data_IF_672042175167
#
_entry.id   IF_672042175167
#
_cell.length_a   1.000
_cell.length_b   1.000
_cell.length_c   1.000
_cell.angle_alpha   90.00
_cell.angle_beta   90.00
_cell.angle_gamma   90.00
#
_symmetry.space_group_name_H-M   'P 1'
#
loop_
_entity.id
_entity.type
_entity.pdbx_description
1 polymer ?
#
# COMPACT_ATOMS: atom_id res chain seq x y z
N UNK A 1 12.04 47.37 4.14
CA UNK A 1 13.49 47.66 3.72
C UNK A 1 13.89 46.34 2.98
N UNK A 2 13.74 46.40 2.10
CA UNK A 2 13.68 45.03 0.86
C UNK A 2 15.03 45.05 0.73
N UNK A 3 15.89 43.89 0.83
CA UNK A 3 17.31 43.65 0.24
C UNK A 3 17.11 43.00 -1.02
N UNK A 4 17.65 43.18 -1.98
CA UNK A 4 17.59 42.45 -3.44
C UNK A 4 18.54 41.30 -2.99
N UNK A 5 17.99 39.98 -3.58
CA UNK A 5 18.72 38.85 -4.05
C UNK A 5 19.56 39.14 -5.02
N UNK A 6 21.07 38.81 -5.00
CA UNK A 6 21.82 39.33 -5.87
C UNK A 6 21.56 38.19 -6.92
N UNK A 7 22.00 38.43 -8.56
CA UNK A 7 21.76 37.99 -9.52
C UNK A 7 22.61 36.48 -9.84
N UNK A 8 23.81 36.67 -8.78
CA UNK A 8 24.82 35.35 -8.77
C UNK A 8 23.72 34.13 -7.94
N UNK A 9 22.89 34.34 -6.79
CA UNK A 9 22.29 33.84 -6.27
C UNK A 9 20.95 32.24 -7.06
N UNK A 10 20.36 33.73 -7.99
CA UNK A 10 19.74 32.89 -9.10
C UNK A 10 20.41 31.85 -10.27
N UNK A 11 22.03 32.09 -10.25
CA UNK A 11 22.21 31.25 -11.07
C UNK A 11 22.79 29.77 -10.61
N UNK A 12 22.84 30.11 -9.24
CA UNK A 12 23.55 29.00 -8.52
C UNK A 12 22.20 28.05 -8.50
N UNK A 13 20.73 28.62 -7.69
CA UNK A 13 19.66 27.75 -7.79
C UNK A 13 19.40 26.99 -8.61
N UNK A 14 19.61 27.65 -10.01
CA UNK A 14 18.90 27.23 -11.39
C UNK A 14 19.70 26.12 -11.18
N UNK A 15 21.55 26.16 -11.32
CA UNK A 15 22.45 24.96 -11.18
C UNK A 15 22.33 23.80 -10.41
N UNK A 16 21.81 24.16 -9.36
CA UNK A 16 21.59 23.45 -8.29
C UNK A 16 20.15 21.87 -8.64
N UNK A 17 19.00 23.29 -8.97
CA UNK A 17 17.74 22.23 -9.76
C UNK A 17 17.98 21.38 -10.30
N UNK A 18 19.18 21.77 -11.48
CA UNK A 18 19.25 21.07 -13.20
C UNK A 18 19.84 19.83 -12.19
N UNK A 19 21.01 19.98 -11.32
CA UNK A 19 21.72 18.77 -10.91
C UNK A 19 20.81 17.74 -9.79
N UNK A 20 19.79 18.39 -9.13
CA UNK A 20 19.53 17.18 -8.71
C UNK A 20 18.01 16.60 -9.63
N UNK A 21 17.39 17.63 -10.68
CA UNK A 21 16.76 16.92 -11.61
C UNK A 21 16.98 15.77 -12.57
N UNK A 22 18.77 15.93 -12.99
CA UNK A 22 19.32 15.36 -13.74
C UNK A 22 19.83 13.97 -12.76
N UNK A 23 20.08 14.19 -11.85
CA UNK A 23 20.50 12.70 -10.89
C UNK A 23 19.56 12.34 -10.70
N UNK A 24 18.23 12.43 -10.83
CA UNK A 24 17.08 11.59 -10.50
C UNK A 24 16.64 10.49 -11.72
N UNK A 25 16.87 11.46 -12.57
CA UNK A 25 16.65 10.34 -13.65
C UNK A 25 17.88 9.17 -14.31
N UNK A 26 18.95 9.50 -13.63
CA UNK A 26 19.29 8.43 -13.89
C UNK A 26 19.68 7.62 -12.27
N UNK A 27 18.86 7.60 -11.83
CA UNK A 27 18.49 6.89 -10.63
C UNK A 27 17.84 5.24 -10.64
N UNK A 28 16.97 5.85 -12.71
CA UNK A 28 15.56 4.66 -12.91
C UNK A 28 16.47 3.48 -13.59
N UNK A 29 17.53 3.83 -13.77
CA UNK A 29 17.79 2.62 -15.21
C UNK A 29 18.59 1.53 -15.10
N UNK A 30 18.52 0.86 -13.43
CA UNK A 30 19.79 -0.44 -12.82
C UNK A 30 17.78 -1.04 -12.72
N UNK A 31 17.28 -2.09 -13.21
CA UNK A 31 16.65 -3.12 -13.38
C UNK A 31 16.64 -4.64 -12.02
N UNK A 32 15.35 -4.45 -12.17
CA UNK A 32 14.63 -5.91 -11.25
C UNK A 32 13.52 -5.08 -10.76
N UNK A 33 12.49 -5.88 -10.68
CA UNK A 33 11.46 -5.92 -10.44
C UNK A 33 10.85 -6.39 -8.95
N UNK A 34 10.01 -5.56 -8.57
CA UNK A 34 8.73 -6.22 -8.00
C UNK A 34 8.28 -5.31 -6.62
N UNK A 35 6.78 -5.57 -6.63
CA UNK A 35 5.39 -4.91 -5.74
C UNK A 35 5.75 -3.83 -5.17
N UNK A 36 4.16 -2.85 -5.21
CA UNK A 36 3.49 -2.35 -3.97
C UNK A 36 4.25 -2.39 -2.81
N UNK A 37 3.69 -1.82 -1.81
CA UNK A 37 3.86 -1.82 -1.01
C UNK A 37 3.13 -3.02 0.23
N UNK A 38 3.23 -4.07 -0.28
CA UNK A 38 2.32 -5.26 -0.53
C UNK A 38 1.13 -5.23 -1.16
N UNK A 39 0.02 -5.39 0.10
CA UNK A 39 -1.11 -4.74 -0.28
C UNK A 39 -1.77 -3.97 0.64
N UNK A 40 -0.73 -2.81 0.75
CA UNK A 40 -0.92 -1.86 1.50
C UNK A 40 -0.63 -0.89 0.51
N UNK A 41 -1.23 0.47 0.43
CA UNK A 41 -1.62 1.60 -0.62
C UNK A 41 -0.07 2.35 -0.48
N UNK A 42 0.20 2.98 -1.85
CA UNK A 42 1.56 3.92 -1.42
C UNK A 42 1.45 4.89 -0.65
N UNK A 43 -0.02 5.45 -0.39
CA UNK A 43 -0.55 6.41 0.88
C UNK A 43 -1.99 6.74 0.26
N UNK A 44 -2.11 7.51 1.52
CA UNK A 44 -3.67 7.97 2.00
C UNK A 44 -3.86 9.22 0.75
N UNK A 45 -5.43 9.29 0.67
CA UNK A 45 -5.92 11.00 -0.03
C UNK A 45 -4.51 11.41 -1.70
N UNK A 46 -5.26 12.37 -2.04
CA UNK A 46 -4.87 12.38 -3.41
C UNK A 46 -3.65 13.31 -3.52
N UNK A 47 -3.01 13.98 -2.38
CA UNK A 47 -2.09 14.81 -2.56
C UNK A 47 -1.30 13.96 -1.99
N UNK A 48 -0.78 12.94 -0.89
CA UNK A 48 0.13 12.15 -1.00
C UNK A 48 0.63 11.17 -1.72
N UNK A 49 -0.58 10.37 -2.36
CA UNK A 49 -0.48 9.40 -3.17
C UNK A 49 0.00 10.26 -4.73
N UNK A 50 0.01 11.73 -5.07
CA UNK A 50 0.30 12.47 -5.92
C UNK A 50 2.31 12.49 -5.56
N UNK A 51 2.61 12.27 -4.65
CA UNK A 51 4.38 12.37 -4.03
C UNK A 51 4.58 11.07 -3.75
N UNK A 52 4.60 9.86 -4.67
CA UNK A 52 4.62 8.64 -4.24
C UNK A 52 4.24 7.80 -2.51
N UNK A 53 3.40 8.79 -1.92
CA UNK A 53 3.17 8.56 -0.58
C UNK A 53 3.42 8.79 0.14
N UNK A 54 4.73 9.65 -0.20
CA UNK A 54 5.81 10.76 0.93
C UNK A 54 4.89 11.46 1.51
N UNK A 55 4.63 11.08 3.03
CA UNK A 55 3.77 12.14 3.87
C UNK A 55 3.72 12.04 5.50
N UNK A 56 4.94 11.12 6.00
CA UNK A 56 5.31 10.79 7.02
C UNK A 56 5.26 11.86 8.07
N UNK A 57 6.08 13.21 7.39
CA UNK A 57 6.83 14.20 7.83
C UNK A 57 6.57 15.71 7.21
N UNK A 58 4.81 15.20 6.01
CA UNK A 58 4.94 16.43 5.06
C UNK A 58 3.28 16.33 4.93
N UNK A 59 2.74 16.82 6.13
CA UNK A 59 1.06 16.34 5.90
C UNK A 59 0.86 17.45 5.05
N UNK A 60 -0.85 17.56 4.05
CA UNK A 60 -0.93 18.40 3.13
C UNK A 60 -2.33 18.00 3.15
N UNK A 61 -3.03 17.29 3.70
CA UNK A 61 -4.65 16.87 3.72
C UNK A 61 -5.26 16.08 4.68
N UNK A 62 -6.33 16.43 5.13
CA UNK A 62 -6.19 15.23 5.95
C UNK A 62 -6.46 14.09 6.66
N UNK A 63 -6.77 13.42 5.33
CA UNK A 63 -6.48 11.74 4.75
C UNK A 63 -4.75 11.41 5.59
N UNK A 64 -3.68 12.73 5.61
CA UNK A 64 -1.78 12.75 5.92
C UNK A 64 -2.86 11.78 7.68
N UNK A 65 -3.57 12.36 8.49
CA UNK A 65 -3.43 11.61 9.28
C UNK A 65 -3.53 10.03 9.74
N UNK A 66 -3.89 9.33 8.35
CA UNK A 66 -3.79 7.86 8.18
C UNK A 66 -2.26 7.22 8.45
N UNK A 67 -1.54 8.16 7.53
CA UNK A 67 -0.19 7.81 7.81
C UNK A 67 0.52 8.52 9.17
N UNK A 68 0.05 9.51 9.14
CA UNK A 68 1.09 10.08 10.76
C UNK A 68 0.02 10.74 11.30
N UNK A 69 -0.71 10.59 12.35
CA UNK A 69 -1.68 10.73 13.48
C UNK A 69 -1.20 12.19 14.37
N UNK A 70 0.03 12.54 14.17
CA UNK A 70 0.70 13.52 14.45
C UNK A 70 -0.06 15.05 13.91
N UNK A 71 -0.22 14.63 12.43
CA UNK A 71 -0.34 15.41 11.48
C UNK A 71 -2.17 16.41 11.53
N UNK A 72 -2.84 16.12 12.44
CA UNK A 72 -3.95 16.46 12.78
C UNK A 72 -3.58 17.98 13.36
N UNK A 73 -2.63 18.32 14.27
CA UNK A 73 -2.22 18.98 14.97
C UNK A 73 -1.64 20.70 13.41
N UNK A 74 -1.63 20.12 12.38
CA UNK A 74 -0.86 21.11 11.44
C UNK A 74 -1.76 21.50 10.19
N UNK A 75 -3.16 20.51 9.86
CA UNK A 75 -3.93 20.39 9.30
C UNK A 75 -5.14 21.51 9.19
N UNK A 76 -5.22 22.10 10.23
CA UNK A 76 -6.44 23.55 10.54
C UNK A 76 -7.97 22.39 10.78
N UNK A 77 -8.66 23.13 10.55
CA UNK A 77 -10.11 22.54 10.75
C UNK A 77 -10.28 22.12 8.94
N UNK A 78 -10.55 20.78 8.58
CA UNK A 78 -10.06 20.65 7.06
C UNK A 78 -11.05 19.63 6.85
N UNK A 79 -12.26 18.86 6.12
CA UNK A 79 -12.81 18.16 5.70
C UNK A 79 -12.57 17.76 4.44
N UNK A 80 -12.40 16.15 3.78
CA UNK A 80 -11.69 15.72 2.50
C UNK A 80 -12.61 14.53 2.08
N UNK A 81 -12.60 14.19 1.03
CA UNK A 81 -13.28 13.44 -0.02
C UNK A 81 -12.34 12.98 -1.10
N UNK A 82 -11.78 12.10 -1.46
CA UNK A 82 -11.58 11.75 -2.27
C UNK A 82 -12.05 10.34 -2.65
N UNK A 83 -11.62 9.86 -3.82
CA UNK A 83 -11.88 8.48 -4.39
C UNK A 83 -10.70 8.32 -5.65
N UNK A 84 -10.05 6.95 -5.46
CA UNK A 84 -9.75 6.38 -6.37
C UNK A 84 -10.19 5.31 -7.09
N UNK A 85 -9.67 5.06 -8.65
CA UNK A 85 -9.98 4.03 -9.56
C UNK A 85 -8.55 3.40 -9.91
N UNK A 86 -8.14 2.62 -9.19
CA UNK A 86 -7.16 1.42 -9.07
C UNK A 86 -7.62 -0.06 -10.10
N UNK A 87 -6.71 0.20 -10.87
CA UNK A 87 -6.72 -0.95 -12.56
C UNK A 87 -5.74 -2.11 -12.20
N UNK A 88 -5.33 -2.72 -11.42
CA UNK A 88 -4.17 -3.78 -11.41
C UNK A 88 -4.41 -4.83 -12.74
N UNK A 89 -3.47 -5.20 -13.15
CA UNK A 89 -3.57 -6.26 -14.10
C UNK A 89 -2.67 -8.02 -13.63
N UNK A 90 -2.98 -8.62 -13.66
CA UNK A 90 -2.25 -10.00 -13.07
C UNK A 90 -2.43 -11.35 -14.32
N UNK A 91 -0.89 -11.46 -14.46
CA UNK A 91 -1.50 -13.29 -14.82
C UNK A 91 -0.29 -14.09 -14.69
N UNK A 92 -0.43 -15.34 -14.67
CA UNK A 92 0.58 -16.44 -14.30
C UNK A 92 0.81 -16.88 -15.37
N UNK A 93 2.58 -17.52 -15.62
CA UNK A 93 2.46 -18.51 -16.60
C UNK A 93 2.62 -19.77 -15.83
N UNK A 94 2.32 -20.78 -15.77
CA UNK A 94 3.00 -21.81 -15.67
C UNK A 94 3.97 -22.88 -16.75
N UNK A 95 5.10 -23.59 -16.78
CA UNK A 95 5.79 -23.90 -17.64
C UNK A 95 6.32 -25.33 -16.65
N UNK A 96 6.59 -26.47 -18.12
CA UNK A 96 7.46 -27.30 -17.23
C UNK A 96 6.75 -28.66 -16.35
N UNK A 97 5.50 -28.35 -16.33
CA UNK A 97 4.25 -29.23 -15.29
C UNK A 97 4.19 -30.50 -16.08
N UNK A 98 3.86 -31.31 -15.25
CA UNK A 98 4.14 -32.82 -15.84
C UNK A 98 2.68 -32.75 -16.02
N UNK A 99 1.67 -32.34 -15.31
CA UNK A 99 -0.17 -32.80 -15.44
C UNK A 99 -0.86 -31.85 -16.62
N UNK A 100 0.67 -30.72 -17.34
CA UNK A 100 -0.24 -29.81 -18.32
C UNK A 100 0.57 -29.58 -19.04
N UNK A 101 0.09 -28.90 -19.89
CA UNK A 101 0.80 -28.00 -21.03
C UNK A 101 1.50 -26.96 -20.62
N UNK A 102 2.41 -26.46 -21.16
CA UNK A 102 2.59 -24.48 -20.83
C UNK A 102 1.67 -23.45 -20.91
N UNK A 103 1.04 -23.02 -20.15
CA UNK A 103 0.26 -22.02 -20.25
C UNK A 103 0.37 -20.18 -19.40
N UNK A 104 0.13 -19.89 -19.78
CA UNK A 104 -0.67 -18.16 -19.64
C UNK A 104 -1.83 -18.30 -19.21
N UNK A 105 -2.63 -17.50 -17.75
CA UNK A 105 -3.53 -17.46 -16.95
C UNK A 105 -3.73 -15.98 -16.64
N UNK A 106 -4.62 -15.44 -17.40
CA UNK A 106 -4.91 -14.17 -16.61
C UNK A 106 -5.92 -14.00 -15.87
N UNK A 107 -5.37 -13.50 -14.38
CA UNK A 107 -5.99 -13.31 -13.36
C UNK A 107 -6.83 -11.59 -13.06
N UNK A 108 -7.18 -11.18 -14.52
CA UNK A 108 -7.94 -10.03 -14.68
C UNK A 108 -9.07 -10.10 -15.19
N UNK A 109 -10.42 -11.21 -14.38
CA UNK A 109 -11.41 -11.22 -14.64
C UNK A 109 -12.34 -10.40 -13.75
N UNK A 110 -11.62 -9.48 -12.65
CA UNK A 110 -11.99 -8.42 -12.04
C UNK A 110 -11.06 -7.61 -11.66
N UNK A 111 -10.62 -6.37 -12.50
CA UNK A 111 -9.49 -5.35 -12.30
C UNK A 111 -10.20 -3.84 -12.31
N UNK A 112 -11.00 -3.49 -11.28
CA UNK A 112 -11.69 -2.13 -11.86
C UNK A 112 -11.95 -1.68 -10.08
N UNK A 113 -11.34 -1.18 -9.08
CA UNK A 113 -11.77 -1.34 -8.07
C UNK A 113 -11.71 0.58 -7.70
N UNK A 114 -12.81 0.69 -7.08
CA UNK A 114 -13.16 2.39 -6.51
C UNK A 114 -13.10 2.23 -4.95
N UNK A 115 -11.99 2.80 -4.50
CA UNK A 115 -11.50 2.83 -2.88
C UNK A 115 -12.08 4.10 -2.88
N UNK A 116 -12.93 4.52 -2.45
CA UNK A 116 -13.54 5.93 -1.32
C UNK A 116 -12.47 5.95 -0.05
N UNK A 117 -12.01 7.76 -0.32
CA UNK A 117 -11.76 7.99 1.57
C UNK A 117 -12.02 9.21 2.04
N UNK A 118 -12.11 9.44 3.17
CA UNK A 118 -12.43 10.45 3.69
C UNK A 118 -12.07 10.78 5.33
N UNK A 119 -11.48 12.33 5.10
CA UNK A 119 -11.06 12.36 6.32
C UNK A 119 -11.65 13.47 6.97
N UNK A 120 -11.34 14.05 8.50
CA UNK A 120 -11.96 15.22 8.91
C UNK A 120 -10.52 15.84 9.88
N UNK A 121 -9.98 16.91 10.28
CA UNK A 121 -9.38 17.26 11.34
C UNK A 121 -10.18 18.54 11.78
N UNK A 122 -10.07 18.78 13.21
CA UNK A 122 -10.75 19.71 13.79
C UNK A 122 -9.46 20.24 14.65
N UNK A 123 -9.17 21.65 15.24
CA UNK A 123 -8.75 22.24 16.34
C UNK A 123 -9.46 22.18 17.24
N UNK A 124 -9.11 21.53 18.34
CA UNK A 124 -10.15 21.92 19.75
C UNK A 124 -9.44 22.86 20.56
N UNK A 125 -8.51 23.57 20.36
CA UNK A 125 -7.84 24.63 21.08
C UNK A 125 -6.51 24.55 20.19
N UNK A 126 -5.14 25.55 20.96
CA UNK A 126 -4.59 25.67 21.53
C UNK A 126 -3.34 24.97 20.59
N UNK A 127 -3.86 23.49 21.01
CA UNK A 127 -2.75 21.88 21.75
C UNK A 127 -3.23 21.32 21.24
N UNK A 128 -4.24 20.60 21.52
CA UNK A 128 -5.62 19.73 20.94
C UNK A 128 -5.86 19.66 19.48
N UNK A 129 -5.79 18.44 18.84
CA UNK A 129 -6.27 18.66 17.81
C UNK A 129 -6.80 16.75 17.52
N UNK A 130 -8.45 16.63 16.90
CA UNK A 130 -8.78 15.52 16.51
C UNK A 130 -8.70 15.68 15.01
N UNK A 131 -9.32 14.27 14.60
CA UNK A 131 -9.28 13.30 13.25
C UNK A 131 -10.16 12.93 13.08
N UNK A 132 -10.69 12.50 12.15
CA UNK A 132 -11.20 10.78 11.71
C UNK A 132 -10.53 10.69 10.13
N UNK A 133 -9.90 9.41 10.12
CA UNK A 133 -10.09 9.20 8.47
C UNK A 133 -10.60 7.52 8.18
N UNK A 134 -11.72 7.68 7.15
CA UNK A 134 -12.14 6.26 6.54
C UNK A 134 -11.25 6.09 5.34
N UNK A 135 -10.48 5.17 4.92
CA UNK A 135 -9.78 4.78 3.79
C UNK A 135 -9.67 3.18 3.56
N UNK A 136 -9.23 2.75 1.94
CA UNK A 136 -8.98 1.72 2.16
C UNK A 136 -7.57 1.24 2.51
N UNK A 137 -6.96 0.55 3.38
CA UNK A 137 -5.88 0.10 3.29
C UNK A 137 -5.01 -0.65 2.24
N UNK A 138 -5.87 -1.15 0.97
CA UNK A 138 -5.59 -2.23 0.12
C UNK A 138 -6.48 -3.42 -0.08
N UNK A 139 -5.71 -4.22 -0.70
CA UNK A 139 -6.16 -5.52 -0.93
C UNK A 139 -5.66 -6.56 -1.92
N UNK A 140 -5.84 -7.63 -2.12
CA UNK A 140 -5.61 -8.59 -2.84
C UNK A 140 -6.93 -9.47 -3.72
N UNK A 141 -6.91 -9.30 -5.00
CA UNK A 141 -7.67 -9.57 -5.77
C UNK A 141 -7.11 -10.58 -7.34
N UNK A 142 -7.36 -11.51 -7.30
CA UNK A 142 -7.23 -12.01 -8.64
C UNK A 142 -8.51 -12.84 -8.67
N UNK A 143 -8.77 -12.81 -10.51
CA UNK A 143 -9.89 -13.53 -10.97
C UNK A 143 -9.45 -14.16 -12.55
N UNK A 144 -9.41 -15.42 -12.12
CA UNK A 144 -9.16 -16.21 -13.14
C UNK A 144 -10.32 -17.17 -14.28
N UNK A 145 -10.45 -16.86 -15.27
CA UNK A 145 -11.28 -17.17 -16.09
C UNK A 145 -10.97 -18.78 -16.49
N UNK A 146 -9.91 -19.20 -16.65
CA UNK A 146 -9.42 -20.14 -16.84
C UNK A 146 -8.14 -20.69 -15.53
N UNK A 147 -8.96 -21.57 -14.56
CA UNK A 147 -8.46 -22.20 -13.76
C UNK A 147 -6.87 -22.57 -13.66
N UNK A 148 -5.67 -21.90 -13.16
CA UNK A 148 -4.12 -22.40 -13.05
C UNK A 148 -4.23 -23.63 -12.38
N UNK A 149 -5.42 -23.85 -11.47
CA UNK A 149 -4.97 -25.17 -10.40
C UNK A 149 -5.90 -25.98 -11.45
N UNK A 150 -6.43 -26.10 -12.55
CA UNK A 150 -7.47 -26.96 -12.97
C UNK A 150 -6.60 -28.32 -13.63
N UNK A 151 -5.29 -28.32 -13.74
CA UNK A 151 -4.38 -29.26 -13.73
C UNK A 151 -4.38 -29.92 -12.63
N UNK A 152 -4.30 -29.34 -11.75
CA UNK A 152 -4.61 -30.13 -10.38
C UNK A 152 -6.03 -30.77 -9.53
N UNK A 153 -6.88 -30.91 -10.68
CA UNK A 153 -8.19 -31.24 -10.79
C UNK A 153 -9.14 -30.35 -10.03
N UNK A 154 -8.57 -29.31 -9.80
CA UNK A 154 -9.93 -27.54 -9.50
C UNK A 154 -10.77 -27.49 -10.42
N UNK A 155 -11.91 -26.85 -10.11
CA UNK A 155 -12.80 -26.76 -11.66
C UNK A 155 -13.25 -25.47 -11.21
N UNK A 156 -14.04 -24.83 -12.00
CA UNK A 156 -14.52 -23.64 -12.03
C UNK A 156 -13.97 -22.24 -12.58
N UNK A 157 -13.87 -20.98 -11.92
CA UNK A 157 -12.65 -19.71 -12.44
C UNK A 157 -11.92 -19.96 -10.76
N UNK A 158 -11.07 -19.51 -10.86
CA UNK A 158 -9.87 -19.66 -9.38
C UNK A 158 -9.60 -17.70 -9.25
N UNK A 159 -9.40 -18.25 -7.78
CA UNK A 159 -8.90 -16.57 -7.42
C UNK A 159 -9.41 -16.19 -5.84
N UNK A 160 -9.49 -14.87 -5.41
CA UNK A 160 -9.65 -14.37 -3.88
C UNK A 160 -9.98 -13.20 -4.43
N UNK A 161 -10.25 -12.19 -3.34
CA UNK A 161 -10.83 -11.12 -3.31
C UNK A 161 -10.86 -10.57 -1.67
N UNK A 162 -9.81 -10.16 -1.52
CA UNK A 162 -9.56 -9.47 0.01
C UNK A 162 -9.86 -7.98 -0.05
N UNK A 163 -10.62 -7.45 0.78
CA UNK A 163 -10.91 -5.83 0.78
C UNK A 163 -10.71 -5.21 2.28
N UNK A 164 -10.39 -4.12 2.78
CA UNK A 164 -9.87 -4.05 3.80
C UNK A 164 -10.09 -1.78 3.65
N UNK A 165 -11.13 -2.54 4.92
CA UNK A 165 -11.30 -0.52 5.04
C UNK A 165 -10.78 -0.20 6.72
N UNK A 166 -10.43 1.04 6.81
CA UNK A 166 -9.67 1.21 8.02
C UNK A 166 -10.81 3.00 8.65
N UNK A 167 -11.03 2.58 9.84
CA UNK A 167 -11.85 3.58 10.14
C UNK A 167 -10.92 4.04 11.36
N UNK A 168 -10.29 5.11 11.92
CA UNK A 168 -9.19 5.77 12.16
C UNK A 168 -9.65 7.35 13.09
N UNK A 169 -10.54 6.77 14.02
CA UNK A 169 -10.25 8.24 15.00
C UNK A 169 -8.96 8.55 15.36
N UNK A 170 -8.65 10.12 15.89
CA UNK A 170 -7.33 10.07 15.89
C UNK A 170 -7.34 11.63 17.25
N UNK A 171 -6.59 11.41 18.01
CA UNK A 171 -6.14 12.65 18.39
C UNK A 171 -4.78 12.92 19.01
N UNK A 172 -4.60 14.49 18.12
CA UNK A 172 -3.42 14.99 18.90
C UNK A 172 -2.62 15.99 19.57
N UNK A 173 -1.40 15.93 20.00
CA UNK A 173 -1.28 17.07 20.74
C UNK A 173 0.18 17.30 20.24
N UNK A 174 0.42 19.08 20.85
CA UNK A 174 1.17 19.67 20.19
C UNK A 174 2.02 20.19 21.55
N UNK A 175 3.17 19.44 21.84
CA UNK A 175 4.07 19.47 23.20
C UNK A 175 4.96 20.47 23.07
N UNK A 176 5.69 21.23 22.02
CA UNK A 176 6.52 22.40 22.07
C UNK A 176 5.81 23.47 20.06
N UNK A 177 6.07 24.16 20.34
CA UNK A 177 6.43 25.22 18.80
C UNK A 177 6.61 24.35 17.96
N UNK A 178 6.34 23.98 16.84
CA UNK A 178 6.69 22.95 15.84
C UNK A 178 6.85 21.60 16.24
N UNK A 179 6.44 21.01 17.23
CA UNK A 179 6.54 19.66 17.76
C UNK A 179 5.30 18.89 18.00
N UNK A 180 4.81 17.33 17.75
CA UNK A 180 3.27 16.81 17.89
C UNK A 180 3.74 15.66 17.64
N UNK A 181 3.25 14.90 18.49
CA UNK A 181 2.37 13.90 19.00
C UNK A 181 1.24 13.55 18.86
N UNK A 182 0.58 12.29 18.17
CA UNK A 182 -0.60 11.52 18.14
C UNK A 182 -1.04 10.44 18.48
N UNK A 183 -2.16 9.79 18.15
CA UNK A 183 -2.54 8.70 18.34
C UNK A 183 -4.06 8.63 17.53
N UNK A 184 -4.14 7.45 16.75
CA UNK A 184 -4.98 6.60 16.27
C UNK A 184 -5.16 5.66 16.54
N UNK A 185 -6.74 4.99 16.93
CA UNK A 185 -7.37 4.03 17.01
C UNK A 185 -7.67 3.14 15.53
N UNK A 186 -7.02 2.02 14.83
CA UNK A 186 -7.68 1.63 13.80
C UNK A 186 -8.20 0.63 13.81
N UNK A 187 -9.84 0.82 13.80
CA UNK A 187 -10.61 -0.41 13.58
C UNK A 187 -10.98 -0.58 12.10
N UNK A 188 -10.46 -1.86 11.73
CA UNK A 188 -10.37 -2.50 10.49
C UNK A 188 -12.07 -3.31 10.15
N UNK A 189 -12.19 -2.89 9.24
CA UNK A 189 -13.40 -4.05 8.68
C UNK A 189 -12.99 -4.67 7.33
N UNK A 190 -12.56 -6.09 7.48
CA UNK A 190 -12.24 -6.81 5.81
C UNK A 190 -13.01 -7.53 5.24
N UNK A 191 -13.15 -7.86 4.07
CA UNK A 191 -13.91 -9.00 3.45
C UNK A 191 -13.08 -9.84 2.66
N UNK A 192 -13.44 -11.71 2.60
CA UNK A 192 -12.50 -12.10 1.84
C UNK A 192 -13.59 -13.11 1.21
N UNK A 193 -12.76 -13.55 0.11
CA UNK A 193 -13.79 -14.72 -0.74
C UNK A 193 -12.54 -15.48 -1.25
N UNK A 194 -12.41 -16.72 -1.34
CA UNK A 194 -11.72 -17.22 -2.57
C UNK A 194 -12.71 -18.38 -3.34
N UNK A 195 -12.03 -18.85 -4.02
CA UNK A 195 -13.02 -19.63 -5.19
C UNK A 195 -12.05 -20.85 -6.04
N UNK A 196 -12.45 -21.82 -6.73
CA UNK A 196 -11.56 -22.59 -7.52
C UNK A 196 -10.87 -22.96 -6.74
N UNK A 197 -10.44 -23.03 -5.58
CA UNK A 197 -9.44 -23.82 -5.04
C UNK A 197 -10.13 -25.22 -4.11
N UNK A 198 -10.73 -25.70 -4.30
CA UNK A 198 -11.84 -26.78 -3.55
C UNK A 198 -10.67 -28.30 -3.77
N UNK A 199 -9.72 -28.13 -4.76
CA UNK A 199 -9.03 -29.72 -4.98
C UNK A 199 -7.69 -29.78 -3.85
N UNK A 200 -7.40 -28.23 -3.44
CA UNK A 200 -6.29 -28.27 -2.16
C UNK A 200 -7.04 -28.83 -0.88
N UNK A 201 -8.15 -29.15 -0.26
CA UNK A 201 -9.39 -29.59 0.49
C UNK A 201 -8.44 -31.14 1.19
N UNK A 202 -7.65 -31.40 0.63
CA UNK A 202 -6.76 -32.93 0.94
C UNK A 202 -5.47 -32.51 1.96
N UNK A 203 -5.58 -30.93 1.82
CA UNK A 203 -4.49 -30.26 2.58
C UNK A 203 -4.99 -29.53 3.72
N UNK A 204 -6.49 -29.70 3.79
CA UNK A 204 -7.20 -28.81 4.75
C UNK A 204 -7.37 -29.49 5.93
N UNK A 205 -7.17 -29.03 7.18
CA UNK A 205 -7.64 -29.20 8.49
C UNK A 205 -9.66 -29.46 8.48
N UNK A 206 -10.41 -28.16 7.60
CA UNK A 206 -11.54 -27.90 7.30
C UNK A 206 -11.55 -27.98 5.82
N UNK A 207 -11.91 -29.01 5.04
CA UNK A 207 -11.82 -29.10 3.88
C UNK A 207 -13.30 -28.45 3.31
N UNK A 208 -14.23 -28.34 3.97
CA UNK A 208 -15.62 -27.77 3.87
C UNK A 208 -15.43 -25.95 3.93
N UNK A 209 -14.27 -25.50 4.36
CA UNK A 209 -14.38 -24.29 5.21
C UNK A 209 -13.09 -23.71 4.31
N UNK A 210 -12.77 -24.10 2.92
CA UNK A 210 -11.13 -23.66 2.02
C UNK A 210 -12.10 -22.91 0.67
N UNK A 211 -12.73 -23.45 0.19
CA UNK A 211 -13.22 -22.23 -1.37
C UNK A 211 -14.12 -22.82 -1.41
N UNK A 212 -14.99 -21.20 -2.71
CA UNK A 212 -16.23 -21.25 -2.93
C UNK A 212 -17.58 -20.98 -1.61
N UNK A 213 -17.24 -20.22 -0.48
CA UNK A 213 -18.08 -19.99 0.65
C UNK A 213 -18.64 -18.15 0.32
N UNK A 214 -18.45 -17.87 -0.61
CA UNK A 214 -19.04 -17.00 -1.04
C UNK A 214 -17.98 -15.82 -0.10
N UNK A 215 -18.50 -14.67 -0.01
CA UNK A 215 -18.01 -13.37 1.05
C UNK A 215 -18.04 -14.27 2.83
N UNK A 216 -17.29 -13.52 3.12
CA UNK A 216 -16.78 -13.38 4.80
C UNK A 216 -16.33 -12.24 4.85
N UNK A 217 -16.62 -12.22 6.51
CA UNK A 217 -16.42 -10.37 6.89
C UNK A 217 -15.41 -10.80 8.39
N UNK A 218 -14.67 -9.97 8.84
CA UNK A 218 -14.72 -9.91 10.21
C UNK A 218 -13.83 -8.54 10.43
N UNK A 219 -13.44 -7.89 11.90
CA UNK A 219 -13.63 -7.41 12.17
C UNK A 219 -12.18 -6.61 13.01
N UNK A 220 -11.39 -5.67 12.92
CA UNK A 220 -9.96 -5.64 13.89
C UNK A 220 -9.99 -4.63 14.81
N UNK A 221 -8.98 -4.37 15.78
CA UNK A 221 -8.74 -3.02 16.09
C UNK A 221 -6.65 -3.27 16.41
N UNK A 222 -6.50 -1.82 16.11
CA UNK A 222 -5.07 -1.95 16.34
C UNK A 222 -4.69 -0.33 16.40
N UNK A 223 -3.44 -0.13 17.07
CA UNK A 223 -3.23 1.66 17.70
C UNK A 223 -2.32 1.98 16.47
N UNK A 224 -2.34 3.17 16.06
CA UNK A 224 -0.84 3.83 15.50
C UNK A 224 -0.26 5.13 16.34
N UNK A 225 1.06 5.54 16.19
CA UNK A 225 1.49 6.14 16.93
C UNK A 225 2.22 7.00 16.17
N UNK A 226 2.19 8.26 15.99
CA UNK A 226 2.82 9.58 15.42
C UNK A 226 3.32 10.41 15.68
N UNK A 227 4.78 11.13 15.67
CA UNK A 227 5.30 12.15 15.91
C UNK A 227 5.68 13.15 14.33
N UNK A 228 5.30 14.42 14.42
CA UNK A 228 5.97 15.55 13.95
C UNK A 228 6.87 16.11 14.53
N UNK A 229 8.44 16.69 14.29
CA UNK A 229 9.08 17.97 14.33
C UNK A 229 9.77 18.59 13.32
N UNK A 230 9.52 20.09 13.39
CA UNK A 230 9.83 21.03 12.77
C UNK A 230 11.31 21.61 13.36
N UNK A 231 12.02 21.41 12.54
CA UNK A 231 13.27 21.75 13.33
C UNK A 231 14.01 22.98 13.11
N UNK A 232 13.86 23.33 11.63
CA UNK A 232 14.19 24.87 11.39
C UNK A 232 12.83 25.26 10.46
N UNK A 233 13.08 26.43 9.72
CA UNK A 233 12.16 26.67 9.35
C UNK A 233 12.25 26.26 7.49
N UNK A 234 12.90 25.01 7.07
CA UNK A 234 13.08 24.67 6.23
C UNK A 234 12.91 22.90 6.07
N UNK A 235 13.42 22.54 7.35
CA UNK A 235 13.27 20.66 7.61
C UNK A 235 12.54 20.66 8.69
N UNK A 236 11.59 20.03 8.15
CA UNK A 236 10.81 18.92 8.88
C UNK A 236 10.98 17.52 9.70
N UNK A 237 10.64 16.90 10.17
CA UNK A 237 10.81 15.45 10.24
C UNK A 237 9.68 14.69 11.13
N UNK A 238 9.47 13.52 10.29
CA UNK A 238 8.55 12.49 10.95
C UNK A 238 8.56 10.86 11.32
N UNK A 239 7.47 10.55 12.45
CA UNK A 239 8.02 8.98 12.60
C UNK A 239 6.55 8.40 13.01
N UNK A 240 6.76 7.44 12.01
CA UNK A 240 5.05 6.61 12.73
C UNK A 240 5.19 5.07 12.85
N UNK A 241 4.44 4.40 14.10
CA UNK A 241 4.06 3.61 13.85
C UNK A 241 2.83 2.51 14.14
N UNK A 242 2.72 1.54 13.70
CA UNK A 242 1.54 0.72 13.67
C UNK A 242 1.81 -0.58 14.13
N UNK A 243 0.42 -1.16 15.37
CA UNK A 243 0.67 -2.05 15.36
C UNK A 243 0.16 -3.09 14.85
N UNK A 244 0.82 -4.39 14.61
CA UNK A 244 -0.68 -5.61 14.32
C UNK A 244 -1.94 -5.31 14.42
N UNK A 245 -2.73 -5.20 13.87
CA UNK A 245 -4.20 -4.83 13.53
C UNK A 245 -4.85 -6.45 13.78
N UNK A 246 -5.26 -6.60 14.88
CA UNK A 246 -5.61 -7.93 15.31
C UNK A 246 -6.78 -8.25 14.54
N UNK A 247 -7.14 -9.24 13.78
CA UNK A 247 -8.89 -9.76 13.39
C UNK A 247 -8.98 -10.64 13.90
N UNK A 248 -10.88 -11.10 13.73
CA UNK A 248 -11.60 -12.55 14.06
C UNK A 248 -10.83 -13.26 13.44
N UNK A 249 -11.40 -14.79 12.83
CA UNK A 249 -11.32 -15.42 12.22
C UNK A 249 -12.39 -15.01 11.16
N UNK A 250 -12.16 -15.42 9.56
CA UNK A 250 -13.59 -15.85 8.37
C UNK A 250 -13.43 -17.07 8.80
N UNK A 251 -14.76 -17.38 9.47
CA UNK A 251 -15.24 -18.80 9.50
C UNK A 251 -15.42 -19.60 8.51
N UNK A 252 -16.09 -19.01 7.53
CA UNK A 252 -15.89 -19.63 6.06
C UNK A 252 -14.61 -19.64 5.16
N UNK A 253 -13.72 -19.88 5.96
CA UNK A 253 -12.31 -20.26 5.13
C UNK A 253 -11.20 -20.51 6.04
N UNK A 254 -12.37 -20.86 7.42
CA UNK A 254 -11.07 -21.52 8.65
C UNK A 254 -10.17 -22.36 8.06
N UNK A 255 -10.73 -23.48 6.95
CA UNK A 255 -9.79 -24.42 6.17
C UNK A 255 -8.57 -23.81 5.65
N UNK A 256 -8.71 -22.76 5.03
CA UNK A 256 -7.60 -21.92 4.66
C UNK A 256 -6.46 -21.19 4.82
N UNK A 257 -6.83 -20.46 5.97
CA UNK A 257 -6.07 -19.40 6.51
C UNK A 257 -5.61 -19.97 7.97
N UNK A 258 -4.26 -20.21 8.16
CA UNK A 258 -3.66 -20.26 9.56
C UNK A 258 -4.39 -19.68 10.61
N UNK A 259 -4.09 -20.39 12.05
CA UNK A 259 -4.62 -19.77 12.92
C UNK A 259 -6.27 -20.08 12.84
N UNK A 260 -7.15 -20.65 11.65
CA UNK A 260 -8.46 -20.73 11.85
C UNK A 260 -9.12 -20.10 11.06
N UNK A 261 -8.48 -19.38 9.75
CA UNK A 261 -9.03 -18.16 9.27
C UNK A 261 -8.59 -17.04 9.98
N UNK A 262 -7.74 -16.59 10.51
CA UNK A 262 -7.00 -15.51 10.67
C UNK A 262 -5.90 -14.80 9.83
N UNK A 263 -6.17 -13.68 9.13
CA UNK A 263 -5.68 -12.84 7.94
C UNK A 263 -5.52 -11.36 9.11
N UNK A 264 -4.35 -11.04 9.98
CA UNK A 264 -4.06 -10.08 10.55
C UNK A 264 -3.78 -8.66 9.85
N UNK A 265 -3.67 -7.62 9.78
CA UNK A 265 -2.89 -6.55 8.95
C UNK A 265 -2.00 -6.23 9.81
N UNK A 266 -0.61 -6.25 8.98
CA UNK A 266 0.88 -6.33 9.20
C UNK A 266 1.21 -4.73 10.13
N UNK A 267 2.03 -5.06 10.84
CA UNK A 267 2.46 -4.14 11.35
C UNK A 267 3.53 -3.38 10.75
N UNK A 268 3.62 -1.80 11.12
CA UNK A 268 4.75 -0.93 10.00
C UNK A 268 5.05 -0.04 10.86
N UNK A 269 5.96 0.42 10.83
CA UNK A 269 6.74 1.91 10.94
C UNK A 269 7.47 2.35 10.10
N UNK A 270 7.63 3.59 10.12
CA UNK A 270 8.45 4.54 8.91
C UNK A 270 8.66 5.46 9.90
N UNK A 271 9.85 6.37 8.93
CA UNK A 271 10.35 7.79 9.38
C UNK A 271 10.43 8.34 7.77
N UNK A 272 10.28 10.10 7.93
CA UNK A 272 10.22 10.61 6.97
C UNK A 272 11.34 11.85 7.80
N UNK A 273 11.38 12.73 6.07
CA UNK A 273 11.87 14.02 6.42
C UNK A 273 11.48 14.83 5.35
N UNK A 274 10.89 16.32 5.44
CA UNK A 274 10.66 17.28 4.38
C UNK A 274 11.60 17.92 4.36
N UNK A 275 12.20 18.85 2.86
CA UNK A 275 12.51 19.78 3.38
C UNK A 275 12.35 20.93 2.10
N UNK A 276 12.36 21.88 2.42
CA UNK A 276 11.69 23.20 1.90
C UNK A 276 12.65 23.71 1.57
N UNK A 277 13.97 23.41 0.40
CA UNK A 277 14.86 24.26 -0.10
C UNK A 277 14.43 25.27 -0.80
N UNK A 278 14.08 25.85 -1.63
CA UNK A 278 13.23 27.01 -1.72
C UNK A 278 11.86 27.56 -1.73
N UNK A 279 11.57 28.37 -1.48
CA UNK A 279 10.20 29.10 -1.02
C UNK A 279 9.01 28.40 -2.30
N UNK A 280 8.31 27.68 -1.29
CA UNK A 280 7.17 26.94 -2.30
C UNK A 280 7.61 25.84 -3.35
N UNK A 281 8.90 25.05 -2.92
CA UNK A 281 9.22 24.02 -3.12
C UNK A 281 9.65 23.14 -2.05
N UNK A 282 9.18 21.45 -1.47
CA UNK A 282 9.01 20.75 -0.73
C UNK A 282 9.30 19.66 -1.67
N UNK A 283 10.54 18.77 -0.53
CA UNK A 283 10.98 17.47 -1.14
C UNK A 283 11.05 16.46 -0.01
N UNK A 284 10.06 15.59 0.26
CA UNK A 284 9.76 14.45 1.06
C UNK A 284 10.17 13.11 1.09
N UNK A 285 11.33 12.68 1.95
CA UNK A 285 11.70 11.31 1.67
C UNK A 285 10.99 10.88 2.81
N UNK A 286 10.66 9.41 2.46
CA UNK A 286 9.99 8.50 3.90
C UNK A 286 10.74 6.81 3.69
N UNK A 287 10.85 6.65 4.37
CA UNK A 287 11.39 4.65 4.38
C UNK A 287 10.33 4.25 5.81
N UNK A 288 9.74 3.28 5.17
CA UNK A 288 8.65 2.53 5.76
C UNK A 288 8.90 0.88 5.66
N UNK A 289 8.77 0.52 7.18
CA UNK A 289 8.75 -1.07 6.72
C UNK A 289 7.16 -1.58 7.86
N UNK A 290 7.15 -2.83 6.76
CA UNK A 290 5.79 -3.82 6.83
C UNK A 290 6.09 -4.82 7.33
N UNK A 291 5.45 -5.40 8.42
CA UNK A 291 5.96 -6.66 8.57
C UNK A 291 5.22 -7.98 8.41
N UNK A 292 4.83 -8.15 7.01
CA UNK A 292 4.23 -9.14 6.53
C UNK A 292 4.42 -10.83 7.14
N UNK A 293 6.34 -11.06 7.10
CA UNK A 293 5.95 -12.13 7.83
C UNK A 293 5.88 -12.25 9.18
N UNK A 294 5.28 -11.04 9.88
CA UNK A 294 4.63 -11.45 11.44
C UNK A 294 3.43 -12.04 11.42
N UNK A 295 2.97 -12.15 10.01
CA UNK A 295 1.35 -12.47 9.76
C UNK A 295 1.38 -14.04 9.56
N UNK A 296 0.92 -15.31 10.15
CA UNK A 296 0.88 -16.88 9.61
C UNK A 296 0.48 -16.63 8.53
N UNK A 297 -0.67 -16.41 8.29
CA UNK A 297 -1.38 -17.04 6.88
C UNK A 297 -0.69 -16.37 5.57
N UNK A 298 -0.04 -14.80 5.74
CA UNK A 298 1.17 -14.01 4.87
C UNK A 298 2.52 -14.94 4.67
N UNK A 299 2.90 -14.72 6.09
CA UNK A 299 4.72 -15.24 5.95
C UNK A 299 5.13 -16.34 6.25
N UNK A 300 3.93 -17.51 6.88
CA UNK A 300 4.55 -18.77 7.20
C UNK A 300 4.86 -19.25 5.02
N UNK A 301 5.68 -20.79 4.92
CA UNK A 301 5.72 -20.96 3.71
C UNK A 301 5.03 -22.08 3.53
N UNK A 302 4.32 -22.40 1.89
CA UNK A 302 3.58 -22.96 1.99
C UNK A 302 3.70 -24.30 1.81
N UNK A 303 5.22 -24.54 1.83
CA UNK A 303 5.97 -25.84 1.85
C UNK A 303 6.17 -26.49 3.16
N UNK A 304 5.36 -26.44 4.19
CA UNK A 304 5.24 -26.39 5.70
C UNK A 304 4.10 -27.78 5.57
N UNK A 305 3.24 -27.30 4.05
CA UNK A 305 2.36 -28.46 4.01
C UNK A 305 2.92 -29.80 3.78
N UNK A 306 3.83 -30.00 3.10
CA UNK A 306 5.07 -31.38 3.14
C UNK A 306 5.64 -31.94 4.27
N UNK A 307 5.54 -31.40 5.38
CA UNK A 307 5.86 -31.24 6.52
C UNK A 307 4.59 -32.01 7.59
N UNK A 308 3.46 -31.75 6.59
CA UNK A 308 2.15 -32.49 7.56
C UNK A 308 1.64 -31.17 7.85
N UNK A 309 1.90 -29.89 7.84
CA UNK A 309 0.94 -28.81 8.62
C UNK A 309 -0.01 -28.69 7.62
N UNK A 310 -1.52 -28.43 8.12
CA UNK A 310 -2.67 -28.28 7.44
C UNK A 310 -3.31 -27.19 7.20
N UNK A 311 -3.71 -26.59 5.97
CA UNK A 311 -4.19 -25.14 5.74
C UNK A 311 -5.07 -25.06 6.70
N UNK A 312 -5.40 -24.03 7.28
CA UNK A 312 -5.88 -23.61 8.43
C UNK A 312 -5.29 -23.90 10.17
N UNK A 313 -4.37 -24.58 9.88
CA UNK A 313 -3.70 -24.94 11.29
C UNK A 313 -2.95 -23.75 11.75
N UNK A 314 -2.61 -23.74 13.33
CA UNK A 314 -1.95 -22.96 13.61
C UNK A 314 -0.79 -22.40 13.00
N UNK A 315 0.04 -23.34 12.75
CA UNK A 315 1.26 -23.44 11.82
C UNK A 315 1.15 -23.24 10.26
N UNK A 316 -0.27 -23.25 10.02
CA UNK A 316 -0.72 -23.61 8.58
C UNK A 316 -0.05 -22.85 7.55
N UNK A 317 0.44 -23.40 6.01
CA UNK A 317 0.74 -22.57 5.23
C UNK A 317 0.41 -21.47 4.68
N UNK A 318 1.37 -20.37 4.69
CA UNK A 318 0.97 -19.03 4.51
C UNK A 318 1.57 -18.98 2.20
N UNK A 319 1.79 -17.86 2.26
CA UNK A 319 2.44 -17.17 1.09
C UNK A 319 3.78 -17.01 1.05
N UNK A 320 4.59 -17.54 2.00
CA UNK A 320 6.31 -16.82 2.59
C UNK A 320 6.21 -15.54 1.88
N UNK A 321 5.83 -14.24 2.47
CA UNK A 321 5.65 -13.17 1.74
C UNK A 321 6.94 -12.23 3.10
N UNK A 322 7.53 -11.92 2.43
CA UNK A 322 9.03 -11.05 3.04
C UNK A 322 8.40 -9.87 3.15
N UNK A 323 9.05 -9.36 4.45
CA UNK A 323 8.64 -8.05 4.92
C UNK A 323 9.10 -6.91 4.01
N UNK A 324 8.11 -5.83 3.75
CA UNK A 324 8.19 -5.19 2.51
C UNK A 324 9.18 -3.99 3.35
N UNK A 325 9.92 -2.71 2.53
CA UNK A 325 10.66 -2.01 3.15
C UNK A 325 10.51 -1.10 1.79
N UNK A 326 9.88 -0.19 1.72
CA UNK A 326 8.93 0.72 1.25
C UNK A 326 9.88 2.47 1.35
N UNK A 327 10.53 3.18 0.12
CA UNK A 327 11.49 4.32 0.39
C UNK A 327 10.74 4.87 -0.83
N UNK A 328 10.01 6.54 -0.34
CA UNK A 328 9.50 7.23 -1.23
C UNK A 328 9.96 8.84 -1.60
N UNK A 329 9.73 9.40 -2.46
CA UNK A 329 10.13 10.92 -3.17
C UNK A 329 9.13 11.34 -3.16
N UNK A 330 8.82 12.39 -2.99
CA UNK A 330 7.72 13.52 -3.14
C UNK A 330 8.37 15.04 -3.21
N UNK A 331 8.24 15.56 -4.59
CA UNK A 331 8.42 16.62 -5.12
C UNK A 331 7.10 17.65 -4.64
N UNK A 332 6.56 18.43 -3.96
CA UNK A 332 5.39 19.68 -4.53
C UNK A 332 5.99 20.95 -5.05
N UNK A 333 5.30 21.25 -5.59
CA UNK A 333 5.62 22.82 -6.23
C UNK A 333 4.49 23.59 -6.43
N UNK A 334 4.77 24.68 -5.64
CA UNK A 334 3.87 25.28 -5.88
C UNK A 334 3.71 26.68 -6.93
N UNK A 335 3.22 25.77 -8.12
CA UNK A 335 3.37 26.70 -9.29
C UNK A 335 2.85 27.95 -9.06
N UNK A 336 1.91 28.46 -8.62
CA UNK A 336 0.99 29.42 -8.70
C UNK A 336 0.83 29.74 -7.25
N UNK A 337 0.23 30.79 -6.71
CA UNK A 337 -0.75 30.70 -5.45
C UNK A 337 -2.04 30.10 -5.60
N UNK A 338 -2.36 29.39 -6.52
CA UNK A 338 -3.49 28.65 -6.42
C UNK A 338 -3.50 27.16 -7.05
N UNK A 339 -2.01 26.80 -7.85
CA UNK A 339 -1.49 25.91 -8.54
C UNK A 339 -0.69 25.33 -7.89
N UNK A 340 -0.56 24.10 -7.10
CA UNK A 340 0.29 23.30 -6.76
C UNK A 340 0.81 21.63 -7.69
N UNK A 341 1.93 21.52 -8.04
CA UNK A 341 1.95 20.33 -9.23
C UNK A 341 3.08 19.20 -8.12
N UNK A 342 2.82 18.46 -8.33
CA UNK A 342 3.30 16.86 -7.79
C UNK A 342 4.13 15.84 -8.44
N UNK A 343 4.79 15.42 -8.70
CA UNK A 343 5.80 13.95 -8.92
C UNK A 343 5.97 13.26 -7.77
N UNK A 344 5.91 11.69 -7.56
CA UNK A 344 6.74 11.13 -7.01
C UNK A 344 6.56 9.60 -7.84
N UNK A 345 7.89 9.06 -6.14
CA UNK A 345 8.65 8.08 -6.52
C UNK A 345 8.40 7.20 -5.47
N UNK A 346 8.08 5.94 -5.64
CA UNK A 346 7.95 4.64 -4.53
C UNK A 346 9.31 3.78 -4.83
N UNK A 347 9.49 2.82 -4.13
CA UNK A 347 10.55 1.86 -4.39
C UNK A 347 10.27 0.82 -3.11
N UNK A 348 9.73 -0.36 -3.21
CA UNK A 348 9.64 -1.04 -2.63
C UNK A 348 9.90 -2.33 -2.84
N UNK A 349 10.71 -2.99 -1.86
CA UNK A 349 11.36 -4.24 -1.76
C UNK A 349 10.37 -5.60 -1.76
N UNK A 350 11.01 -6.81 -2.56
CA UNK A 350 10.04 -7.70 -3.38
C UNK A 350 9.20 -8.44 -2.13
N UNK A 351 8.01 -8.35 -1.85
CA UNK A 351 7.16 -9.34 -1.04
C UNK A 351 7.30 -10.71 -1.50
N UNK A 352 6.72 -11.20 -2.51
CA UNK A 352 7.09 -12.86 -3.35
C UNK A 352 8.18 -13.61 -3.14
N UNK A 353 8.46 -14.72 -2.85
CA UNK A 353 10.09 -14.68 -3.10
C UNK A 353 9.67 -16.25 -4.38
N UNK A 354 10.16 -15.99 -5.33
CA UNK A 354 10.85 -16.50 -6.49
C UNK A 354 10.47 -18.31 -6.23
N UNK A 355 11.00 -18.79 -5.22
CA UNK A 355 10.28 -19.93 -4.83
C UNK A 355 9.57 -20.61 -4.48
N UNK A 356 8.25 -19.75 -3.87
CA UNK A 356 7.08 -19.63 -3.96
C UNK A 356 6.23 -19.29 -4.78
N UNK A 357 6.16 -19.25 -6.17
CA UNK A 357 5.72 -18.55 -6.69
C UNK A 357 4.28 -18.85 -7.13
N UNK A 358 4.21 -20.65 -6.93
CA UNK A 358 2.91 -21.45 -7.12
C UNK A 358 2.00 -21.18 -5.97
N UNK A 359 2.08 -21.19 -4.86
CA UNK A 359 0.53 -20.28 -4.06
C UNK A 359 0.27 -18.83 -4.29
N UNK A 360 1.29 -17.94 -4.60
CA UNK A 360 1.09 -16.33 -5.19
C UNK A 360 0.29 -16.28 -6.53
N UNK A 361 0.16 -17.33 -7.05
CA UNK A 361 -0.97 -17.52 -8.31
C UNK A 361 -2.02 -16.36 -7.54
N UNK A 362 -2.64 -17.03 -6.49
CA UNK A 362 -3.70 -16.27 -6.05
C UNK A 362 -3.15 -14.70 -5.94
N UNK A 363 -2.27 -14.18 -5.35
CA UNK A 363 -2.07 -12.77 -5.06
C UNK A 363 -1.04 -12.17 -5.79
N UNK A 364 -0.55 -12.49 -6.64
CA UNK A 364 0.88 -12.21 -7.78
C UNK A 364 1.22 -10.43 -7.36
N UNK A 365 2.03 -10.15 -6.37
CA UNK A 365 2.73 -8.82 -5.86
C UNK A 365 4.20 -8.52 -6.63
N UNK A 366 4.08 -8.38 -7.46
CA UNK A 366 5.57 -8.38 -8.66
C UNK A 366 5.79 -7.02 -8.86
N UNK A 367 5.32 -5.41 -8.40
CA UNK A 367 5.81 -3.95 -8.78
C UNK A 367 6.60 -3.47 -7.73
N UNK A 368 7.87 -3.49 -7.64
CA UNK A 368 8.64 -2.47 -7.15
C UNK A 368 8.24 -0.93 -6.99
N UNK A 369 8.49 -0.69 -8.35
CA UNK A 369 8.36 1.09 -8.82
C UNK A 369 6.97 1.57 -9.09
N UNK A 370 7.15 2.48 -8.64
CA UNK A 370 5.42 3.03 -8.77
C UNK A 370 6.22 4.97 -8.73
N UNK A 371 5.80 5.34 -10.49
CA UNK A 371 5.69 6.86 -10.54
C UNK A 371 4.69 7.49 -10.35
N UNK A 372 4.56 8.28 -9.74
CA UNK A 372 3.15 9.02 -9.37
C UNK A 372 3.16 10.76 -9.84
N UNK A 373 1.73 11.59 -10.63
CA UNK A 373 1.63 12.59 -10.04
C UNK A 373 0.46 13.03 -9.98
N UNK A 374 0.54 14.76 -9.60
CA UNK A 374 -0.67 15.18 -9.19
C UNK A 374 -0.54 16.60 -9.08
N UNK A 375 -2.20 16.83 -8.93
CA UNK A 375 -2.13 18.48 -9.43
C UNK A 375 -3.28 18.61 -8.07
N UNK A 376 -2.90 20.23 -7.48
CA UNK A 376 -4.42 20.64 -6.72
C UNK A 376 -4.12 22.41 -7.30
N UNK A 377 -5.71 22.56 -7.33
CA UNK A 377 -6.11 23.69 -7.93
C UNK A 377 -6.84 24.30 -6.36
N UNK A 378 -6.46 25.69 -5.90
CA UNK A 378 -7.13 26.27 -4.69
C UNK A 378 -8.43 26.76 -5.71
N UNK A 379 -9.69 27.04 -5.53
CA UNK A 379 -10.34 27.39 -6.12
C UNK A 379 -10.95 28.45 -5.48
N UNK A 380 -11.20 28.64 -4.07
CA UNK A 380 -11.01 29.77 -3.08
C UNK A 380 -9.96 29.48 -1.75
N UNK A 381 -10.39 30.26 -0.47
CA UNK A 381 -9.53 30.30 0.18
C UNK A 381 -9.92 29.03 1.31
N UNK A 382 -10.89 28.67 1.02
CA UNK A 382 -12.14 27.01 1.41
C UNK A 382 -12.19 26.21 0.77
N UNK A 383 -11.65 26.23 -0.38
CA UNK A 383 -12.00 24.83 -1.94
C UNK A 383 -10.51 24.53 -2.43
N UNK A 384 -10.60 23.41 -2.47
CA UNK A 384 -9.28 23.01 -2.99
C UNK A 384 -9.99 21.32 -3.52
N UNK A 385 -9.58 21.54 -4.86
CA UNK A 385 -9.57 20.41 -5.82
C UNK A 385 -8.43 19.62 -5.98
N UNK A 386 -8.06 18.38 -6.25
CA UNK A 386 -6.90 17.44 -6.09
C UNK A 386 -7.34 16.66 -6.87
N UNK A 387 -6.20 16.30 -8.17
CA UNK A 387 -6.06 15.18 -8.88
C UNK A 387 -4.77 14.34 -8.41
N UNK A 388 -4.51 13.14 -8.85
CA UNK A 388 -3.33 12.24 -8.88
C UNK A 388 -3.93 10.92 -9.98
N UNK A 389 -2.06 10.68 -10.17
CA UNK A 389 -2.15 9.20 -11.13
C UNK A 389 -0.75 8.58 -10.76
N UNK A 390 -1.28 7.40 -10.62
CA UNK A 390 0.08 6.35 -10.34
C UNK A 390 0.05 5.08 -11.49
N UNK A 391 1.62 5.04 -11.99
CA UNK A 391 1.49 3.83 -12.80
C UNK A 391 2.65 2.87 -12.10
N UNK A 392 2.72 1.62 -11.92
CA UNK A 392 3.49 0.56 -11.42
C UNK A 392 3.61 0.13 -12.79
N UNK A 393 5.03 -0.38 -13.23
CA UNK A 393 5.41 -0.64 -15.08
C UNK A 393 5.18 -2.53 -14.68
N UNK A 394 4.77 -3.04 -15.44
CA UNK A 394 4.66 -4.59 -15.94
C UNK A 394 6.21 -4.65 -15.38
N UNK A 395 5.69 -6.13 -14.23
CA UNK A 395 6.92 -7.04 -14.14
C UNK A 395 6.98 -8.09 -14.20
N UNK A 396 8.07 -9.12 -14.67
CA UNK A 396 7.79 -10.86 -14.08
C UNK A 396 8.69 -11.27 -12.92
N UNK A 397 7.85 -11.67 -11.96
CA UNK A 397 8.63 -12.59 -11.27
C UNK A 397 9.21 -14.02 -11.64
N UNK A 398 9.94 -14.52 -11.93
CA UNK A 398 10.65 -15.86 -12.78
C UNK A 398 10.91 -16.50 -11.60
N UNK A 399 9.99 -17.57 -11.33
CA UNK A 399 9.71 -18.75 -10.34
C UNK A 399 10.93 -19.38 -10.36
N UNK A 400 11.80 -20.00 -9.40
CA UNK A 400 12.95 -21.50 -10.05
C UNK A 400 12.24 -22.41 -10.80
N UNK A 401 13.22 -23.15 -10.75
CA UNK A 401 12.94 -24.37 -10.92
C UNK A 401 12.09 -25.11 -9.88
N UNK A 402 11.23 -26.18 -10.13
CA UNK A 402 10.36 -26.85 -8.80
C UNK A 402 9.92 -25.48 -8.39
N UNK A 403 9.37 -24.19 -8.77
CA UNK A 403 8.17 -23.74 -7.59
C UNK A 403 6.87 -24.21 -7.64
N UNK A 404 6.46 -24.99 -9.02
CA UNK A 404 5.44 -25.89 -8.45
C UNK A 404 6.20 -27.34 -7.88
N UNK A 405 5.88 -27.66 -6.73
CA UNK A 405 6.37 -28.98 -5.91
C UNK A 405 6.24 -30.26 -6.54
N UNK A 406 7.45 -31.15 -6.51
CA UNK A 406 6.92 -32.08 -7.28
C UNK A 406 5.70 -33.05 -7.02
N UNK A 407 4.96 -33.08 -5.96
CA UNK A 407 4.04 -33.68 -5.66
C UNK A 407 2.85 -33.14 -6.63
N UNK A 408 2.84 -32.08 -7.67
CA UNK A 408 1.80 -31.05 -8.35
C UNK A 408 2.65 -31.00 -10.05
N UNK A 409 3.82 -32.27 -9.85
CA UNK A 409 3.99 -32.38 -11.17
C UNK A 409 5.62 -31.28 -11.48
N UNK A 410 6.00 -30.91 -10.66
CA UNK A 410 7.55 -29.89 -11.05
C UNK A 410 6.50 -28.79 -12.01
N UNK A 411 7.87 -28.05 -12.11
CA UNK A 411 7.68 -27.52 -13.18
C UNK A 411 7.91 -25.85 -12.52
N UNK A 412 7.91 -24.44 -13.26
CA UNK A 412 7.94 -23.34 -13.19
C UNK A 412 6.64 -22.78 -12.71
N UNK A 413 6.46 -21.60 -11.79
CA UNK A 413 5.36 -20.09 -12.27
C UNK A 413 6.33 -18.97 -12.17
N UNK A 414 5.77 -18.24 -13.53
CA UNK A 414 5.99 -16.79 -13.54
C UNK A 414 4.92 -16.18 -13.29
N UNK A 415 5.18 -15.10 -12.45
CA UNK A 415 4.00 -14.21 -11.86
C UNK A 415 4.41 -12.93 -12.82
N UNK A 416 3.57 -12.45 -13.13
CA UNK A 416 3.15 -10.50 -13.69
C UNK A 416 2.31 -9.85 -12.70
N UNK A 417 2.71 -8.69 -12.83
CA UNK A 417 1.47 -7.60 -12.50
C UNK A 417 2.06 -6.23 -12.66
N UNK A 418 1.15 -4.94 -12.90
CA UNK A 418 1.15 -4.37 -13.30
C UNK A 418 0.10 -3.22 -12.58
N UNK A 419 0.01 -1.78 -12.18
CA UNK A 419 -1.24 -1.18 -12.00
C UNK A 419 -1.11 -0.01 -12.43
N UNK A 420 -2.25 0.66 -12.95
CA UNK A 420 -2.90 1.66 -13.51
C UNK A 420 -3.75 2.58 -12.17
N UNK A 421 -3.50 3.52 -11.67
CA UNK A 421 -4.28 4.22 -10.73
C UNK A 421 -4.68 5.51 -11.16
N UNK A 422 -6.16 6.52 -11.30
CA UNK A 422 -6.04 7.50 -11.44
C UNK A 422 -7.42 8.13 -9.92
N UNK A 423 -7.13 9.12 -9.56
CA UNK A 423 -7.87 9.49 -8.12
C UNK A 423 -7.70 10.90 -8.34
N UNK A 424 -8.81 11.36 -7.12
CA UNK A 424 -8.88 12.92 -7.31
C UNK A 424 -9.46 12.97 -5.48
N UNK A 425 -9.89 14.22 -5.14
CA UNK A 425 -11.17 14.78 -4.49
C UNK A 425 -10.79 15.80 -4.28
N UNK A 426 -11.91 16.54 -3.19
CA UNK A 426 -11.91 18.12 -2.32
C UNK A 426 -11.65 17.92 -1.19
N UNK A 427 -11.58 19.03 -0.94
CA UNK A 427 -11.21 19.63 0.51
C UNK A 427 -11.89 20.69 1.12
N UNK A 428 -12.70 21.26 1.94
CA UNK A 428 -13.20 22.12 2.66
C UNK A 428 -12.66 22.74 3.62
N UNK A 429 -12.11 23.89 4.40
CA UNK A 429 -11.70 24.73 5.03
C UNK A 429 -12.82 25.10 6.06
N UNK A 430 -13.23 24.72 6.76
CA UNK A 430 -14.01 25.32 7.81
C UNK A 430 -13.98 25.88 9.10
N UNK A 431 -14.84 26.87 10.03
CA UNK A 431 -13.96 27.77 10.89
C UNK A 431 -14.10 26.78 12.39
#
# INVERSE_FOLDING_TARGET
>A
MDLPVSSQNRGAIRRAARLIVTSLVWLGLSGAATANDGFFQNGYGAKTQGMGGAGIAFPQEALSIAGNPAAATMLGNTLEMDAELLKPFRSAMIRGNALGPDAEYSGDGLRRFVVPEFGITHQLGPKWAAGFAMYGNGGLNTKYGTNPFGRFGATGTAGVNLAQVLLSPTLAYRLAPGHSIGVSINLLYETFSAYGIGSFGVFSQDPAALSDRNSDYTFGAGVRLGYLGRLTSWLQIGAMWQSKTMVGSFDRYKGLFANGGNLDLPAAYGAGVDVTPLRGLDVAIDVTRIDYHGVNAIGDSFDSIFSGNKLGAPNGPGFDWKNCTAVKLGINWHATDRLQLRVGYNHSSATDPAYETFPNILSPNTTEHQYTAGATWTISPKWEVSVMGFYAPAVILYGTPNAIPAAFGGGTVDLKSSVLAVGGGVAYRFR
#
